data_IF_384396839457
#
_entry.id   IF_384396839457
#
_cell.length_a   1.000
_cell.length_b   1.000
_cell.length_c   1.000
_cell.angle_alpha   90.00
_cell.angle_beta   90.00
_cell.angle_gamma   90.00
#
_symmetry.space_group_name_H-M   'P 1'
#
loop_
_entity.id
_entity.type
_entity.pdbx_description
1 polymer ?
#
# COMPACT_ATOMS: atom_id res chain seq x y z
N UNK A 1 52.75 -23.15 6.86
CA UNK A 1 51.50 -22.95 5.38
C UNK A 1 50.16 -23.16 5.59
N UNK A 2 49.19 -22.44 6.12
CA UNK A 2 48.81 -21.14 5.67
C UNK A 2 47.60 -21.90 5.14
N UNK A 3 46.01 -21.51 5.38
CA UNK A 3 45.82 -20.36 5.30
C UNK A 3 44.12 -20.45 6.14
N UNK A 4 43.94 -19.40 6.83
CA UNK A 4 42.57 -19.29 7.16
C UNK A 4 42.14 -18.49 6.66
N UNK A 5 40.67 -18.76 6.89
CA UNK A 5 39.64 -18.18 5.92
C UNK A 5 39.19 -16.64 7.03
N UNK A 6 39.34 -15.69 6.07
CA UNK A 6 38.77 -14.20 7.18
C UNK A 6 38.20 -13.64 5.90
N UNK A 7 37.08 -13.47 6.66
CA UNK A 7 36.07 -12.38 6.18
C UNK A 7 36.15 -11.13 6.44
N UNK A 8 36.38 -9.88 6.27
CA UNK A 8 34.93 -8.84 5.97
C UNK A 8 35.58 -7.44 5.64
N UNK A 9 34.68 -6.42 5.92
CA UNK A 9 34.78 -4.87 5.42
C UNK A 9 34.81 -4.08 3.97
N UNK A 10 33.74 -3.14 4.25
CA UNK A 10 33.26 -2.73 2.73
C UNK A 10 33.97 -1.28 2.57
N UNK A 11 33.76 -0.66 1.51
CA UNK A 11 33.65 0.27 0.84
C UNK A 11 33.02 0.33 -0.84
N UNK A 12 31.78 0.35 -0.84
CA UNK A 12 31.08 0.49 -1.95
C UNK A 12 31.03 1.80 -2.19
N UNK A 13 32.14 2.09 -2.49
CA UNK A 13 32.71 3.60 -2.88
C UNK A 13 32.19 4.01 -4.46
N UNK A 14 31.61 5.26 -4.68
CA UNK A 14 31.13 5.77 -5.55
C UNK A 14 30.94 5.63 -6.89
N UNK A 15 30.03 5.38 -7.79
CA UNK A 15 30.03 5.87 -8.88
C UNK A 15 28.76 6.73 -9.19
N UNK A 16 28.57 8.27 -8.84
CA UNK A 16 27.25 9.01 -9.45
C UNK A 16 27.34 8.53 -11.00
N UNK A 17 26.53 8.25 -11.14
CA UNK A 17 25.70 8.66 -12.93
C UNK A 17 24.27 9.30 -13.16
N UNK A 18 24.12 10.75 -13.46
CA UNK A 18 22.94 11.28 -13.76
C UNK A 18 22.86 10.99 -15.26
N UNK A 19 22.43 9.78 -15.98
CA UNK A 19 22.22 10.07 -16.68
C UNK A 19 20.27 9.76 -16.66
N UNK A 20 19.92 9.63 -17.67
CA UNK A 20 18.57 9.85 -17.99
C UNK A 20 18.06 8.28 -17.68
N UNK A 21 17.61 8.11 -15.97
CA UNK A 21 17.10 6.76 -15.36
C UNK A 21 15.96 6.42 -15.83
N UNK A 22 16.00 5.66 -17.41
CA UNK A 22 14.44 5.27 -17.33
C UNK A 22 14.79 3.91 -16.35
N UNK A 23 13.91 4.27 -15.17
CA UNK A 23 13.71 2.85 -14.31
C UNK A 23 12.54 1.69 -14.97
N UNK A 24 13.25 0.51 -15.38
CA UNK A 24 12.42 -0.17 -16.26
C UNK A 24 11.32 -0.80 -14.80
N UNK A 25 10.29 -0.76 -15.19
CA UNK A 25 8.95 -1.56 -14.23
C UNK A 25 8.79 -2.64 -14.64
N UNK A 26 8.31 -3.41 -14.12
CA UNK A 26 7.36 -5.00 -14.43
C UNK A 26 5.54 -4.83 -14.79
N UNK A 27 5.33 -3.87 -13.85
CA UNK A 27 3.66 -3.14 -13.57
C UNK A 27 3.96 -2.21 -12.68
N UNK A 28 3.18 -1.17 -13.64
CA UNK A 28 2.52 0.11 -12.60
C UNK A 28 1.70 0.50 -12.75
N UNK A 29 0.97 0.50 -11.49
CA UNK A 29 -0.62 1.34 -11.36
C UNK A 29 -0.64 2.64 -11.16
N UNK A 30 -1.01 3.06 -12.27
CA UNK A 30 -2.05 4.23 -12.29
C UNK A 30 -3.09 4.36 -10.91
N UNK A 31 -3.16 4.67 -9.87
CA UNK A 31 -4.17 5.21 -8.51
C UNK A 31 -3.85 4.22 -7.54
N UNK A 32 -3.47 4.33 -6.54
CA UNK A 32 -3.57 3.34 -5.55
C UNK A 32 -5.00 3.52 -4.33
N UNK A 33 -5.95 3.08 -5.88
CA UNK A 33 -6.73 2.35 -4.84
C UNK A 33 -6.85 1.32 -4.66
N UNK A 34 -8.02 0.23 -4.16
CA UNK A 34 -8.41 -1.09 -3.88
C UNK A 34 -7.98 -1.59 -4.62
N UNK A 35 -8.36 -1.75 -6.35
CA UNK A 35 -7.55 -2.56 -7.40
C UNK A 35 -6.11 -2.35 -7.87
N UNK A 36 -5.82 -1.02 -7.90
CA UNK A 36 -4.68 -1.34 -8.07
C UNK A 36 -3.29 -0.87 -7.34
N UNK A 37 -3.72 -1.17 -5.83
CA UNK A 37 -2.95 -1.53 -4.85
C UNK A 37 -2.96 -3.33 -4.90
N UNK A 38 -3.93 -3.30 -5.01
CA UNK A 38 -3.92 -5.27 -4.48
C UNK A 38 -3.63 -5.65 -5.89
N UNK A 39 -3.19 -5.76 -7.42
CA UNK A 39 -2.49 -6.14 -8.63
C UNK A 39 -1.09 -5.81 -8.12
N UNK A 40 -0.73 -4.74 -7.54
CA UNK A 40 0.69 -4.50 -7.61
C UNK A 40 1.14 -4.83 -6.44
N UNK A 41 0.27 -5.15 -5.70
CA UNK A 41 0.91 -6.33 -4.19
C UNK A 41 0.94 -7.50 -4.28
N UNK A 42 0.22 -7.95 -5.07
CA UNK A 42 0.27 -9.54 -5.77
C UNK A 42 1.42 -9.81 -6.63
N UNK A 43 1.66 -8.39 -7.78
CA UNK A 43 2.74 -8.50 -8.64
C UNK A 43 4.65 -8.48 -7.95
N UNK A 44 4.50 -7.69 -6.75
CA UNK A 44 5.28 -7.69 -6.07
C UNK A 44 5.67 -8.78 -5.33
N UNK A 45 4.69 -10.14 -4.82
CA UNK A 45 4.97 -11.04 -4.36
C UNK A 45 5.36 -11.94 -5.52
N UNK A 46 5.32 -12.03 -6.51
CA UNK A 46 6.47 -12.70 -7.64
C UNK A 46 7.56 -11.93 -7.84
N UNK A 47 8.00 -11.07 -7.18
CA UNK A 47 9.10 -10.30 -7.13
C UNK A 47 9.47 -9.67 -8.36
N UNK A 48 8.33 -8.87 -8.94
CA UNK A 48 8.27 -8.04 -9.85
C UNK A 48 8.66 -6.52 -9.39
N UNK A 49 9.31 -5.77 -9.88
CA UNK A 49 9.32 -4.66 -9.46
C UNK A 49 8.52 -3.48 -10.32
N UNK A 50 7.55 -3.16 -9.12
CA UNK A 50 6.23 -2.50 -9.92
C UNK A 50 6.33 -1.32 -8.99
N UNK A 51 5.41 -0.11 -9.66
CA UNK A 51 5.37 1.50 -9.35
C UNK A 51 3.64 1.99 -9.32
N UNK A 52 3.70 2.37 -8.15
CA UNK A 52 2.28 2.83 -7.93
C UNK A 52 2.29 4.27 -8.09
N UNK A 53 1.47 4.69 -8.72
CA UNK A 53 1.25 6.65 -8.61
C UNK A 53 -0.30 7.04 -8.61
N UNK A 54 -0.06 7.27 -7.59
CA UNK A 54 -1.29 8.07 -6.92
C UNK A 54 -1.12 9.65 -6.45
N UNK A 55 -2.25 10.85 -6.68
CA UNK A 55 -2.66 12.34 -6.77
C UNK A 55 -2.83 12.43 -5.80
N UNK A 56 -3.42 11.88 -4.81
CA UNK A 56 -4.38 12.10 -3.91
C UNK A 56 -3.77 11.33 -2.70
N UNK A 57 -4.94 10.85 -2.22
CA UNK A 57 -5.22 10.08 -0.71
C UNK A 57 -4.99 8.16 -0.82
N UNK A 58 -3.84 7.57 -0.26
CA UNK A 58 -3.96 6.16 -0.55
C UNK A 58 -5.33 5.42 0.05
N UNK A 59 -5.44 4.65 -0.83
CA UNK A 59 -6.33 3.80 -0.72
C UNK A 59 -7.48 4.15 -1.27
N UNK A 60 -7.56 5.15 -2.61
CA UNK A 60 -8.70 5.40 -2.67
C UNK A 60 -10.17 5.99 -2.77
N UNK A 61 -11.03 5.70 -3.12
CA UNK A 61 -12.55 5.83 -3.29
C UNK A 61 -13.40 5.36 -1.84
N UNK A 62 -13.09 3.70 -2.25
CA UNK A 62 -13.38 3.00 -1.34
C UNK A 62 -12.94 2.67 0.03
N UNK A 63 -11.92 3.60 0.35
CA UNK A 63 -11.41 3.81 1.80
C UNK A 63 -11.47 5.33 2.60
N UNK A 64 -11.70 6.44 1.45
CA UNK A 64 -11.24 7.62 1.81
C UNK A 64 -13.07 7.83 1.75
N UNK A 65 -13.99 7.79 0.96
CA UNK A 65 -14.77 8.44 0.54
C UNK A 65 -15.98 7.61 -0.02
N UNK A 66 -15.68 6.09 0.04
CA UNK A 66 -16.79 5.19 -0.19
C UNK A 66 -17.20 4.58 0.69
N UNK A 67 -17.28 3.09 0.76
CA UNK A 67 -17.57 1.74 1.42
C UNK A 67 -16.75 1.90 2.76
N UNK A 68 -15.69 2.66 3.52
CA UNK A 68 -15.35 1.92 4.88
C UNK A 68 -16.50 3.20 5.30
N UNK A 69 -16.36 4.82 5.33
CA UNK A 69 -16.66 5.69 5.82
C UNK A 69 -18.71 5.19 5.80
N UNK A 70 -18.61 4.84 4.29
CA UNK A 70 -20.41 4.78 3.87
C UNK A 70 -20.68 3.37 5.25
N UNK A 71 -19.67 2.43 5.90
CA UNK A 71 -20.64 1.57 6.38
C UNK A 71 -20.38 1.93 7.86
N UNK A 72 -19.15 2.40 8.18
CA UNK A 72 -19.14 3.26 9.51
C UNK A 72 -20.33 4.50 10.36
N UNK A 73 -20.69 5.33 9.06
CA UNK A 73 -22.12 5.60 8.82
C UNK A 73 -23.34 4.82 9.28
N UNK A 74 -23.50 3.60 8.58
CA UNK A 74 -24.67 2.99 8.41
C UNK A 74 -24.26 2.29 10.06
N UNK A 75 -23.60 2.01 10.53
CA UNK A 75 -23.39 1.45 11.92
C UNK A 75 -23.43 2.32 12.79
N UNK A 76 -22.96 3.27 12.67
CA UNK A 76 -24.08 4.54 13.49
C UNK A 76 -25.32 4.88 13.56
N UNK A 77 -26.27 5.02 12.83
CA UNK A 77 -27.35 5.53 11.97
C UNK A 77 -28.12 4.12 12.75
N UNK A 78 -27.74 2.90 12.81
CA UNK A 78 -28.28 1.22 13.47
C UNK A 78 -27.90 1.67 15.05
N UNK A 79 -27.12 2.15 15.09
CA UNK A 79 -27.16 2.11 16.96
C UNK A 79 -27.76 3.24 17.40
N UNK A 80 -28.14 4.89 16.91
CA UNK A 80 -29.03 5.60 17.29
C UNK A 80 -30.43 5.16 17.24
N UNK A 81 -30.63 3.65 16.22
CA UNK A 81 -32.07 3.70 16.16
C UNK A 81 -32.31 2.40 16.57
N UNK A 82 -31.42 1.66 17.54
CA UNK A 82 -31.99 0.80 18.82
C UNK A 82 -31.54 1.79 20.04
N UNK A 83 -30.60 2.36 20.37
CA UNK A 83 -31.18 2.91 20.98
C UNK A 83 -32.29 3.89 21.84
N UNK A 84 -33.01 4.48 20.88
CA UNK A 84 -34.41 5.01 20.00
C UNK A 84 -35.66 3.60 20.20
N UNK A 85 -35.20 2.48 19.86
CA UNK A 85 -36.38 1.67 20.19
C UNK A 85 -36.27 0.89 21.58
N UNK A 86 -35.05 1.43 22.39
CA UNK A 86 -35.05 0.44 23.76
C UNK A 86 -35.74 0.84 24.57
N UNK A 87 -36.48 1.97 24.72
CA UNK A 87 -37.48 1.79 25.43
C UNK A 87 -38.67 1.42 25.60
N UNK A 88 -39.07 -0.02 24.68
CA UNK A 88 -39.96 -1.02 24.96
C UNK A 88 -39.69 -2.32 25.35
N UNK A 89 -38.04 -2.01 25.74
CA UNK A 89 -37.60 -3.61 25.88
C UNK A 89 -37.32 -3.23 27.56
N UNK A 90 -37.59 -2.71 28.47
CA UNK A 90 -38.10 -2.56 30.11
C UNK A 90 -39.11 -3.33 30.41
#
# INVERSE_FOLDING_TARGET
MTSETQQSSGRVSDTQQSSERTTHYDMIAIGAGSGGLSAVERASEYGKKCLVIEVKTIGGTCVNVGCVPKKVMWFAANAATHINSAQGFG
#
